data_IF_064121762681
#
_entry.id   IF_064121762681
#
_cell.length_a   1.000
_cell.length_b   1.000
_cell.length_c   1.000
_cell.angle_alpha   90.00
_cell.angle_beta   90.00
_cell.angle_gamma   90.00
#
_symmetry.space_group_name_H-M   'P 1'
#
loop_
_entity.id
_entity.type
_entity.pdbx_description
1 polymer ?
#
# COMPACT_ATOMS: atom_id res chain seq x y z
N UNK A 1 22.15 20.54 13.16
CA UNK A 1 21.34 21.61 12.14
C UNK A 1 20.16 20.90 12.16
N UNK A 2 19.17 21.50 12.69
CA UNK A 2 17.39 21.09 12.76
C UNK A 2 16.94 21.41 11.19
N UNK A 3 16.82 20.55 10.65
CA UNK A 3 16.47 20.25 9.00
C UNK A 3 15.50 20.52 9.28
N UNK A 4 14.19 21.60 8.98
CA UNK A 4 13.19 22.13 8.98
C UNK A 4 11.92 20.72 7.73
N UNK A 5 11.67 19.60 8.25
CA UNK A 5 10.87 18.83 7.41
C UNK A 5 9.94 19.44 6.79
N UNK A 6 10.01 19.87 5.28
CA UNK A 6 8.96 20.44 4.50
C UNK A 6 7.88 19.45 4.17
N UNK A 7 6.75 19.95 4.07
CA UNK A 7 4.96 19.64 4.28
C UNK A 7 5.41 19.37 2.41
N UNK A 8 4.77 17.95 2.19
CA UNK A 8 4.59 17.63 1.33
C UNK A 8 3.44 18.11 0.16
N UNK A 9 3.56 18.38 -1.02
CA UNK A 9 2.29 18.88 -2.05
C UNK A 9 1.60 17.57 -2.39
N UNK A 10 0.76 18.26 -3.78
CA UNK A 10 0.08 17.15 -3.83
C UNK A 10 0.77 15.76 -4.84
N UNK A 11 2.10 15.68 -4.71
CA UNK A 11 2.57 14.78 -5.59
C UNK A 11 2.97 13.43 -4.61
N UNK A 12 2.64 13.24 -3.62
CA UNK A 12 3.10 12.10 -2.64
C UNK A 12 3.33 10.87 -3.27
N UNK A 13 2.73 10.39 -4.19
CA UNK A 13 2.43 9.45 -5.17
C UNK A 13 3.59 9.63 -6.62
N UNK A 14 4.83 9.08 -6.57
CA UNK A 14 5.30 8.82 -7.87
C UNK A 14 4.66 7.53 -8.16
N UNK A 15 4.42 8.17 -10.20
CA UNK A 15 3.52 6.97 -10.96
C UNK A 15 4.56 6.63 -12.09
N UNK A 16 4.41 5.93 -12.57
CA UNK A 16 5.64 5.21 -13.33
C UNK A 16 5.15 4.26 -14.21
N UNK A 17 4.56 4.66 -15.58
CA UNK A 17 4.06 3.65 -15.95
C UNK A 17 5.05 2.51 -17.12
N UNK A 18 5.19 1.69 -16.76
CA UNK A 18 5.69 0.30 -17.54
C UNK A 18 4.92 -0.02 -18.81
N UNK A 19 4.17 0.65 -19.76
CA UNK A 19 3.18 -0.27 -20.08
C UNK A 19 2.72 -1.36 -20.52
N UNK A 20 1.68 -1.50 -21.05
CA UNK A 20 0.76 -2.93 -21.55
C UNK A 20 -0.68 -2.82 -19.82
N UNK A 21 -0.40 -1.28 -19.61
CA UNK A 21 -1.25 -1.28 -18.42
C UNK A 21 -0.75 -1.85 -16.86
N UNK A 22 0.58 -1.73 -17.21
CA UNK A 22 1.43 -2.01 -15.45
C UNK A 22 2.20 -0.40 -15.38
N UNK A 23 1.63 -0.37 -13.79
CA UNK A 23 2.23 0.76 -13.38
C UNK A 23 3.07 0.61 -12.14
N UNK A 24 3.73 1.10 -11.77
CA UNK A 24 4.54 1.24 -10.45
C UNK A 24 4.63 2.37 -9.82
N UNK A 25 3.78 2.42 -8.29
CA UNK A 25 3.57 3.54 -7.43
C UNK A 25 4.79 3.56 -6.09
N UNK A 26 5.05 4.76 -5.68
CA UNK A 26 6.06 4.54 -4.90
C UNK A 26 5.65 5.81 -4.07
N UNK A 27 5.54 5.92 -2.57
CA UNK A 27 5.61 7.02 -1.75
C UNK A 27 6.87 7.77 -1.66
N UNK A 28 7.33 9.32 -2.74
CA UNK A 28 7.78 9.87 -3.26
C UNK A 28 8.92 10.46 -1.73
N UNK A 29 8.24 10.31 -0.28
CA UNK A 29 8.85 11.29 0.56
C UNK A 29 9.53 10.35 1.56
N UNK A 30 8.70 8.89 1.10
CA UNK A 30 9.07 7.88 2.25
C UNK A 30 10.99 7.33 1.93
N UNK A 31 11.35 7.04 2.95
CA UNK A 31 12.91 6.87 2.81
C UNK A 31 13.05 5.38 1.89
N UNK A 32 13.66 5.13 1.20
CA UNK A 32 13.78 4.41 0.17
C UNK A 32 14.49 2.76 0.57
N UNK A 33 14.55 3.19 2.05
CA UNK A 33 14.83 1.37 2.45
C UNK A 33 13.59 0.96 3.28
N UNK A 34 12.47 1.82 3.10
CA UNK A 34 11.48 1.50 3.87
C UNK A 34 10.14 1.59 2.82
N UNK A 35 10.48 2.06 2.40
CA UNK A 35 9.60 2.30 0.82
C UNK A 35 9.26 1.16 -0.12
N UNK A 36 7.91 0.59 -0.28
CA UNK A 36 7.31 -0.61 -0.60
C UNK A 36 6.78 -0.13 -2.47
N UNK A 37 7.35 -0.87 -3.22
CA UNK A 37 6.81 -1.01 -4.34
C UNK A 37 5.12 -1.15 -4.68
N UNK A 38 4.19 -0.74 -4.56
CA UNK A 38 3.28 -0.17 -5.34
C UNK A 38 2.73 -0.87 -6.27
N UNK A 39 2.31 -1.84 -6.50
CA UNK A 39 1.84 -2.31 -8.56
C UNK A 39 0.58 -1.64 -8.87
N UNK A 40 -0.11 -1.38 -9.77
CA UNK A 40 -1.20 -1.46 -10.68
C UNK A 40 -1.10 -2.10 -12.02
N UNK A 41 -2.17 -3.10 -11.91
CA UNK A 41 -2.37 -4.01 -13.09
C UNK A 41 -3.74 -3.76 -13.80
N UNK A 42 -3.58 -3.29 -14.81
CA UNK A 42 -5.23 -3.05 -14.90
C UNK A 42 -5.71 -4.30 -16.02
N UNK A 43 -6.83 -5.14 -15.80
CA UNK A 43 -7.38 -6.18 -16.89
C UNK A 43 -8.34 -5.66 -17.37
N UNK A 44 -9.52 -6.37 -17.92
CA UNK A 44 -10.21 -6.41 -19.15
C UNK A 44 -11.51 -5.87 -17.75
N UNK A 45 -11.98 -6.95 -16.88
CA UNK A 45 -12.99 -6.33 -16.23
C UNK A 45 -12.95 -5.61 -14.73
N UNK A 46 -11.84 -6.67 -13.93
CA UNK A 46 -11.08 -5.64 -12.48
C UNK A 46 -9.36 -5.47 -12.98
N UNK A 47 -9.11 -4.68 -11.87
CA UNK A 47 -7.56 -4.67 -12.09
C UNK A 47 -7.12 -4.98 -11.04
N UNK A 48 -5.48 -5.25 -10.56
CA UNK A 48 -5.14 -5.76 -9.57
C UNK A 48 -4.17 -4.76 -9.11
N UNK A 49 -4.59 -4.50 -7.48
CA UNK A 49 -3.31 -3.72 -6.93
C UNK A 49 -2.54 -4.71 -5.97
N UNK A 50 -1.16 -4.68 -5.60
CA UNK A 50 -0.12 -5.25 -5.39
C UNK A 50 0.45 -4.18 -4.40
N UNK A 51 -0.10 -4.53 -2.89
CA UNK A 51 0.70 -3.89 -1.74
C UNK A 51 0.05 -2.43 -1.85
N UNK A 52 -0.19 -1.62 -0.48
CA UNK A 52 -0.24 -0.63 -0.48
C UNK A 52 -0.18 0.75 0.26
N UNK A 53 1.31 0.73 0.16
CA UNK A 53 2.47 1.40 1.04
C UNK A 53 2.19 1.81 2.44
N UNK A 54 2.34 2.69 3.36
CA UNK A 54 2.51 3.02 4.58
C UNK A 54 1.22 3.88 4.73
N UNK A 55 0.53 3.85 3.87
CA UNK A 55 -1.04 4.80 4.16
C UNK A 55 -0.89 5.82 4.46
N UNK A 56 0.08 6.55 4.56
CA UNK A 56 0.29 8.20 4.78
C UNK A 56 -0.60 8.91 3.95
N UNK A 57 -1.01 9.17 3.21
CA UNK A 57 -1.89 9.34 2.19
C UNK A 57 -3.02 8.87 1.36
N UNK A 58 -3.79 9.03 0.82
CA UNK A 58 -5.29 8.20 0.60
C UNK A 58 -4.81 7.83 -0.88
N UNK A 59 -4.38 6.73 -1.02
CA UNK A 59 -4.40 5.95 -2.14
C UNK A 59 -5.34 5.45 -3.46
N UNK A 60 -6.11 4.93 -2.73
CA UNK A 60 -7.67 5.08 -3.96
C UNK A 60 -7.68 6.17 -5.06
N UNK A 61 -8.17 7.42 -4.98
CA UNK A 61 -7.88 8.49 -5.78
C UNK A 61 -6.96 8.05 -6.61
N UNK A 62 -5.41 7.93 -6.33
CA UNK A 62 -4.45 8.06 -7.40
C UNK A 62 -4.76 6.33 -8.22
N UNK A 63 -5.48 5.59 -7.78
CA UNK A 63 -6.08 4.00 -8.12
C UNK A 63 -6.78 4.80 -9.41
N UNK A 64 -7.86 5.62 -8.82
CA UNK A 64 -8.92 6.36 -9.82
C UNK A 64 -8.73 6.89 -11.20
N UNK A 65 -7.56 7.24 -10.96
CA UNK A 65 -6.92 7.99 -11.91
C UNK A 65 -6.62 7.24 -13.18
N UNK A 66 -6.02 5.72 -12.80
CA UNK A 66 -5.30 4.97 -13.73
C UNK A 66 -6.53 4.44 -14.50
N UNK A 67 -7.69 4.05 -13.78
CA UNK A 67 -8.77 3.50 -14.22
C UNK A 67 -9.81 3.57 -13.17
N UNK A 68 -11.44 3.46 -13.93
CA UNK A 68 -12.54 3.43 -13.25
C UNK A 68 -12.72 1.88 -13.14
N UNK A 69 -12.09 0.78 -13.32
CA UNK A 69 -12.39 -0.80 -12.75
C UNK A 69 -12.46 -1.07 -11.54
N UNK A 70 -13.28 -1.93 -10.91
CA UNK A 70 -13.12 -2.54 -9.33
C UNK A 70 -11.97 -2.84 -9.34
N UNK A 71 -11.02 -2.67 -8.28
CA UNK A 71 -9.83 -3.19 -8.03
C UNK A 71 -9.81 -4.49 -6.88
N UNK A 72 -9.33 -5.45 -7.15
CA UNK A 72 -9.01 -6.64 -6.00
C UNK A 72 -7.48 -6.17 -5.74
N UNK A 73 -7.40 -5.48 -4.06
CA UNK A 73 -6.30 -5.72 -3.83
C UNK A 73 -5.74 -6.84 -2.78
N UNK A 74 -4.13 -7.27 -3.33
CA UNK A 74 -3.93 -7.95 -2.90
C UNK A 74 -2.64 -7.45 -2.00
N UNK A 75 -2.04 -8.10 -0.61
CA UNK A 75 -0.92 -7.70 -0.37
C UNK A 75 0.16 -8.81 -0.50
N UNK A 76 1.25 -8.60 -0.49
CA UNK A 76 2.53 -9.34 -0.61
C UNK A 76 2.52 -10.43 0.31
N UNK A 77 2.51 -9.82 1.51
CA UNK A 77 2.36 -9.97 3.06
C UNK A 77 2.22 -8.74 3.90
N UNK A 78 2.20 -9.30 5.29
CA UNK A 78 1.35 -8.49 6.60
C UNK A 78 2.28 -7.03 7.13
N UNK A 79 3.75 -6.94 6.73
CA UNK A 79 4.46 -5.92 7.32
C UNK A 79 3.65 -4.54 6.91
N UNK A 80 3.21 -3.80 7.81
CA UNK A 80 3.05 -2.38 7.81
C UNK A 80 3.15 -1.05 6.70
N UNK A 81 4.47 -1.50 5.97
CA UNK A 81 4.85 -1.01 4.42
C UNK A 81 3.91 -1.01 3.67
N UNK A 82 3.47 -2.24 3.73
CA UNK A 82 2.59 -2.89 2.38
C UNK A 82 1.13 -2.77 2.85
N UNK A 83 0.77 -2.47 3.67
CA UNK A 83 -0.77 -2.43 4.29
C UNK A 83 -1.45 -1.33 4.03
N UNK A 84 -0.92 -0.44 4.63
CA UNK A 84 -1.46 0.82 5.15
C UNK A 84 -2.74 1.45 4.28
N UNK A 85 -2.75 1.53 3.11
CA UNK A 85 -3.89 2.17 2.71
C UNK A 85 -4.92 0.67 2.12
N UNK A 86 -4.79 -0.67 2.76
CA UNK A 86 -5.66 -1.66 2.24
C UNK A 86 -7.35 -1.37 2.79
N UNK A 87 -7.27 -0.55 3.84
CA UNK A 87 -8.33 -0.31 4.05
C UNK A 87 -9.50 0.51 3.26
N UNK A 88 -8.59 1.54 2.28
CA UNK A 88 -9.72 2.16 0.87
C UNK A 88 -10.01 0.83 0.37
N UNK A 89 -10.08 -0.20 -0.26
CA UNK A 89 -10.43 -1.30 -0.86
C UNK A 89 -11.48 -2.35 -0.48
N UNK A 90 -12.52 -2.41 -1.30
CA UNK A 90 -13.53 -3.24 -0.32
C UNK A 90 -12.77 -4.61 -0.79
N UNK A 91 -12.30 -5.17 -1.54
CA UNK A 91 -11.77 -6.64 -2.11
C UNK A 91 -10.66 -6.74 -1.84
N UNK A 92 -10.00 -7.14 -0.10
CA UNK A 92 -9.03 -7.28 0.09
C UNK A 92 -8.19 -8.54 0.18
N UNK A 93 -7.03 -9.37 -0.61
CA UNK A 93 -6.85 -10.89 -0.37
C UNK A 93 -5.62 -10.86 -0.22
N UNK A 94 -5.19 -11.59 0.60
CA UNK A 94 -3.80 -12.28 1.08
C UNK A 94 -3.51 -13.66 2.07
N UNK A 95 -2.64 -14.16 1.88
CA UNK A 95 -2.29 -15.64 2.74
C UNK A 95 -3.11 -15.45 4.13
N UNK A 96 -3.62 -16.70 4.49
CA UNK A 96 -4.26 -17.37 5.95
C UNK A 96 -3.34 -16.55 6.83
N UNK A 97 -2.00 -17.07 6.58
CA UNK A 97 -1.24 -16.82 8.22
C UNK A 97 -1.41 -15.61 8.54
N UNK A 98 -1.65 -14.13 7.62
CA UNK A 98 -1.78 -13.18 8.27
C UNK A 98 -2.74 -12.01 8.38
N UNK A 99 -4.06 -13.17 8.89
CA UNK A 99 -5.18 -12.67 9.05
C UNK A 99 -5.61 -11.97 10.53
N UNK A 100 -4.71 -12.21 10.96
CA UNK A 100 -4.83 -11.52 12.74
C UNK A 100 -4.28 -10.06 12.28
N UNK A 101 -3.15 -10.21 11.76
CA UNK A 101 -2.46 -8.68 11.79
C UNK A 101 -3.27 -7.60 10.67
N UNK A 102 -3.71 -8.24 9.70
CA UNK A 102 -4.99 -7.36 8.91
C UNK A 102 -6.45 -6.63 9.99
N UNK A 103 -6.56 -7.91 11.27
CA UNK A 103 -7.20 -7.09 12.19
C UNK A 103 -7.09 -6.12 13.01
N UNK A 104 -5.27 -6.87 13.96
CA UNK A 104 -4.74 -5.65 14.58
C UNK A 104 -3.23 -5.66 13.94
N UNK A 105 -3.01 -4.26 13.10
CA UNK A 105 -1.83 -4.21 12.24
C UNK A 105 -0.78 -3.56 13.42
N UNK A 106 -1.08 -3.43 14.14
CA UNK A 106 -0.22 -2.44 15.54
C UNK A 106 -0.77 -2.74 16.66
N UNK A 107 -0.31 -3.85 16.81
CA UNK A 107 -0.08 -4.60 18.43
C UNK A 107 0.52 -3.40 19.35
N UNK A 108 0.69 -3.70 20.57
CA UNK A 108 1.03 -2.74 21.58
C UNK A 108 2.78 -3.38 22.11
N UNK A 109 3.23 -4.50 21.51
CA UNK A 109 4.68 -5.33 21.42
C UNK A 109 5.29 -4.55 20.41
N UNK A 110 4.24 -4.26 18.66
CA UNK A 110 5.01 -4.10 17.70
C UNK A 110 5.80 -2.49 18.15
N UNK A 111 7.37 -2.90 17.81
CA UNK A 111 8.47 -1.79 18.15
C UNK A 111 8.66 -0.76 16.93
N UNK A 112 7.38 -0.12 16.46
CA UNK A 112 7.30 0.36 15.11
C UNK A 112 7.95 2.15 15.02
N UNK A 113 8.47 2.14 16.17
CA UNK A 113 9.43 3.10 16.33
C UNK A 113 11.17 3.48 15.95
N UNK A 114 11.62 1.79 16.03
CA UNK A 114 12.41 1.44 15.64
C UNK A 114 12.50 1.99 13.82
N UNK A 115 11.32 1.54 13.08
CA UNK A 115 11.62 1.75 11.60
C UNK A 115 10.20 3.17 11.07
N UNK A 116 9.49 3.30 11.91
CA UNK A 116 8.77 4.97 11.59
C UNK A 116 9.43 5.90 13.00
N UNK A 117 10.68 6.59 12.08
CA UNK A 117 11.10 7.77 12.80
C UNK A 117 11.34 9.02 11.86
N UNK A 118 11.99 10.07 12.91
CA UNK A 118 12.11 11.39 11.19
C UNK A 118 12.61 11.10 10.44
N UNK A 119 13.60 9.56 10.29
CA UNK A 119 14.71 10.03 9.19
C UNK A 119 13.74 9.14 8.07
N UNK A 120 13.01 8.55 8.39
CA UNK A 120 11.58 7.49 7.66
C UNK A 120 11.24 8.59 6.34
N UNK A 121 11.08 9.83 6.86
CA UNK A 121 10.46 11.31 6.12
C UNK A 121 11.00 12.12 5.63
N UNK A 122 11.00 12.33 3.90
CA UNK A 122 11.87 13.23 3.34
C UNK A 122 11.38 14.67 3.15
N UNK A 123 9.85 14.67 3.57
CA UNK A 123 8.71 15.32 3.90
C UNK A 123 7.58 14.50 4.55
N UNK A 124 7.16 15.35 5.74
CA UNK A 124 5.67 15.63 5.80
C UNK A 124 4.32 15.16 4.96
N UNK A 125 3.52 14.59 5.46
CA UNK A 125 2.35 13.84 4.60
C UNK A 125 1.34 15.42 4.74
N UNK A 126 1.15 15.52 5.63
CA UNK A 126 0.45 17.21 5.94
C UNK A 126 1.33 17.86 7.41
N UNK A 127 0.47 19.05 7.42
CA UNK A 127 0.74 19.67 8.42
C UNK A 127 0.86 19.03 10.15
N UNK A 128 -0.52 18.66 9.88
CA UNK A 128 -0.13 18.05 11.92
C UNK A 128 0.28 16.46 12.00
N UNK A 129 1.13 16.17 11.05
CA UNK A 129 1.16 14.87 10.96
C UNK A 129 2.72 14.96 12.13
N UNK A 130 2.61 13.74 12.90
CA UNK A 130 3.67 13.41 14.13
C UNK A 130 4.10 12.28 13.75
N UNK A 131 5.23 11.47 13.62
CA UNK A 131 5.86 10.86 13.43
C UNK A 131 5.19 8.99 14.86
N UNK A 132 5.14 9.75 16.36
CA UNK A 132 4.27 9.16 17.32
C UNK A 132 2.94 8.84 17.05
N UNK A 133 1.81 9.46 15.85
CA UNK A 133 1.04 8.94 15.62
C UNK A 133 0.56 8.54 14.87
N UNK A 134 1.19 7.99 14.15
CA UNK A 134 1.67 7.30 12.84
C UNK A 134 0.65 5.79 13.22
N UNK A 135 0.11 5.37 12.39
CA UNK A 135 -0.98 4.45 12.80
C UNK A 135 -1.54 3.43 11.53
N UNK A 136 -1.48 2.17 11.83
CA UNK A 136 -2.25 1.27 10.26
C UNK A 136 -3.51 1.14 10.68
N UNK A 137 -5.00 1.48 9.92
CA UNK A 137 -6.27 1.16 10.05
C UNK A 137 -6.06 -0.25 9.76
N UNK A 138 -7.04 -0.91 11.00
CA UNK A 138 -7.14 -2.06 10.53
C UNK A 138 -8.13 -2.07 9.08
N UNK A 139 -7.58 -3.96 8.24
CA UNK A 139 -8.28 -4.10 7.18
C UNK A 139 -8.51 -5.18 6.85
N UNK A 140 -9.24 -6.23 7.47
CA UNK A 140 -9.21 -7.15 7.61
C UNK A 140 -9.80 -8.10 6.10
N UNK A 141 -8.98 -9.29 5.91
CA UNK A 141 -9.05 -9.62 4.56
C UNK A 141 -10.58 -10.18 3.99
N UNK A 142 -11.29 -10.00 3.00
CA UNK A 142 -12.03 -10.48 2.45
C UNK A 142 -12.05 -11.95 1.84
N UNK A 143 -11.30 -12.22 1.35
CA UNK A 143 -10.85 -13.65 0.85
C UNK A 143 -8.97 -13.93 1.16
N UNK A 144 -8.84 -15.30 1.39
CA UNK A 144 -7.53 -16.13 1.37
C UNK A 144 -6.98 -16.63 -0.58
N UNK A 145 -5.53 -16.28 -0.44
CA UNK A 145 -5.00 -16.88 -1.19
C UNK A 145 -3.83 -17.93 -1.04
N UNK A 146 -3.83 -19.16 -1.84
CA UNK A 146 -2.89 -19.66 -0.93
C UNK A 146 -1.78 -20.20 -2.44
N UNK A 147 -0.79 -20.19 -2.46
CA UNK A 147 0.52 -21.35 -3.61
C UNK A 147 -0.72 -22.24 -4.36
N UNK A 148 -0.61 -21.33 -5.65
CA UNK A 148 -1.36 -22.27 -6.99
C UNK A 148 -2.85 -21.64 -7.39
N UNK A 149 -3.28 -20.71 -6.72
CA UNK A 149 -4.46 -20.05 -6.48
C UNK A 149 -3.90 -19.12 -7.79
N UNK A 150 -4.96 -18.69 -8.71
CA UNK A 150 -5.62 -17.90 -10.08
C UNK A 150 -5.83 -16.83 -9.57
N UNK A 151 -5.90 -15.58 -10.11
CA UNK A 151 -6.51 -14.34 -10.22
C UNK A 151 -6.47 -14.10 -11.70
N UNK A 152 -7.56 -13.80 -12.31
CA UNK A 152 -8.10 -13.81 -13.43
C UNK A 152 -8.84 -12.21 -13.52
N UNK A 153 -7.88 -11.70 -14.67
CA UNK A 153 -8.75 -10.41 -14.69
C UNK A 153 -9.39 -10.32 -15.88
N UNK A 154 -9.29 -10.98 -16.48
CA UNK A 154 -10.21 -11.19 -17.92
C UNK A 154 -9.64 -11.33 -19.06
N UNK A 155 -8.52 -10.63 -19.15
CA UNK A 155 -7.00 -10.87 -20.37
C UNK A 155 -6.03 -11.29 -19.99
N UNK A 156 -5.64 -11.40 -18.70
CA UNK A 156 -4.69 -11.94 -18.27
C UNK A 156 -5.13 -12.78 -16.66
N UNK A 157 -4.17 -13.56 -16.61
CA UNK A 157 -4.35 -14.60 -15.17
C UNK A 157 -2.67 -14.54 -14.59
N UNK A 158 -2.91 -14.24 -13.56
CA UNK A 158 -1.66 -14.09 -12.65
C UNK A 158 -2.02 -15.52 -11.22
N UNK A 159 -0.84 -16.54 -11.36
CA UNK A 159 -0.59 -17.35 -10.60
C UNK A 159 0.39 -17.37 -8.93
N UNK A 160 -0.65 -17.45 -7.97
CA UNK A 160 0.04 -17.21 -6.90
C UNK A 160 1.21 -18.61 -6.63
N UNK A 161 2.65 -18.13 -6.19
CA UNK A 161 3.39 -18.42 -6.20
C UNK A 161 4.26 -18.54 -4.51
#
# INVERSE_FOLDING_TARGET
MNQTITIAGDDWYELISLGDGISLIRERYVADWLRCNIWHIQGKHQDLLIDSGLGLRPLKPEIARLSSRPVIAVMSHCHFDHIGSCHEFDRRLGHHACSDVYQDPMPPEMQIDAFVRAETFKALPHDQFEVSSFQITPAPLTGYLDDGDYIDLGNRVLRIL
#
